data_IF_550643229630
#
_entry.id   IF_550643229630
#
_cell.length_a   1.000
_cell.length_b   1.000
_cell.length_c   1.000
_cell.angle_alpha   90.00
_cell.angle_beta   90.00
_cell.angle_gamma   90.00
#
_symmetry.space_group_name_H-M   'P 1'
#
loop_
_entity.id
_entity.type
_entity.pdbx_description
1 polymer ?
#
# COMPACT_ATOMS: atom_id res chain seq x y z
N UNK A 1 -21.32 27.17 12.26
CA UNK A 1 -20.34 26.82 11.38
C UNK A 1 -21.22 26.23 10.30
N UNK A 2 -21.00 26.43 9.19
CA UNK A 2 -21.64 25.05 8.01
C UNK A 2 -20.40 24.10 8.47
N UNK A 3 -20.59 22.58 8.18
CA UNK A 3 -20.20 21.77 8.71
C UNK A 3 -18.80 21.66 7.34
N UNK A 4 -17.49 21.77 7.81
CA UNK A 4 -16.33 21.72 6.53
C UNK A 4 -16.53 20.72 6.18
N UNK A 5 -16.53 20.81 4.64
CA UNK A 5 -16.26 19.34 3.92
C UNK A 5 -15.22 18.69 4.76
N UNK A 6 -15.17 17.07 4.51
CA UNK A 6 -14.39 16.29 5.07
C UNK A 6 -14.02 16.10 3.96
N UNK A 7 -12.99 16.74 3.63
CA UNK A 7 -11.63 16.14 2.16
C UNK A 7 -12.17 14.56 2.02
N UNK A 8 -13.24 14.27 1.29
CA UNK A 8 -13.28 13.03 0.76
C UNK A 8 -11.85 12.12 0.65
N UNK A 9 -11.27 11.55 1.59
CA UNK A 9 -9.60 11.39 1.17
C UNK A 9 -9.62 9.95 -0.10
N UNK A 10 -9.21 10.52 -0.66
CA UNK A 10 -8.87 9.67 -1.89
C UNK A 10 -8.86 8.34 -1.70
N UNK A 11 -9.90 7.79 -2.32
CA UNK A 11 -9.70 6.56 -2.78
C UNK A 11 -9.22 6.04 -4.02
N UNK A 12 -8.41 5.14 -4.38
CA UNK A 12 -8.37 4.27 -5.77
C UNK A 12 -7.81 3.00 -5.91
N UNK A 13 -9.02 2.64 -6.63
CA UNK A 13 -9.59 1.29 -7.25
C UNK A 13 -8.57 0.63 -8.24
N UNK A 14 -8.19 -0.37 -7.99
CA UNK A 14 -7.40 -1.59 -8.72
C UNK A 14 -8.60 -2.74 -9.46
N UNK A 15 -8.89 -2.03 -10.23
CA UNK A 15 -10.14 -3.32 -10.95
C UNK A 15 -9.52 -4.64 -11.14
N UNK A 16 -10.23 -5.83 -11.80
CA UNK A 16 -9.97 -6.91 -12.22
C UNK A 16 -10.87 -8.51 -11.37
N UNK A 17 -10.07 -9.46 -11.57
CA UNK A 17 -11.19 -10.85 -11.08
C UNK A 17 -11.06 -10.62 -9.47
N UNK A 18 -10.25 -10.46 -8.88
CA UNK A 18 -9.66 -9.45 -7.47
C UNK A 18 -9.49 -8.54 -7.24
N UNK A 19 -10.42 -7.28 -6.53
CA UNK A 19 -10.14 -5.59 -6.76
C UNK A 19 -9.10 -5.55 -5.37
N UNK A 20 -8.69 -4.32 -5.47
CA UNK A 20 -8.16 -3.73 -4.29
C UNK A 20 -8.52 -2.24 -4.65
N UNK A 21 -8.69 -1.72 -3.27
CA UNK A 21 -8.78 -0.10 -2.88
C UNK A 21 -7.82 0.04 -1.71
N UNK A 22 -6.95 1.39 -2.07
CA UNK A 22 -6.35 2.33 -1.08
C UNK A 22 -6.94 3.17 -1.05
N UNK A 23 -7.52 3.49 0.48
CA UNK A 23 -8.55 5.12 0.76
C UNK A 23 -7.12 5.77 1.68
N UNK A 24 -7.01 6.45 1.20
CA UNK A 24 -6.53 7.86 2.53
C UNK A 24 -7.88 7.56 3.40
N UNK A 25 -7.18 7.78 4.85
CA UNK A 25 -8.39 7.26 5.98
C UNK A 25 -7.75 7.97 7.18
N UNK A 26 -8.62 8.18 8.48
CA UNK A 26 -7.94 8.31 9.56
C UNK A 26 -8.17 7.39 10.79
N UNK A 27 -7.35 7.18 11.74
CA UNK A 27 -7.71 6.44 12.58
C UNK A 27 -9.02 7.05 13.68
N UNK A 28 -9.17 6.46 14.84
CA UNK A 28 -10.57 7.26 15.96
C UNK A 28 -9.64 8.45 16.52
N UNK A 29 -8.66 8.30 16.49
CA UNK A 29 -8.18 9.82 17.11
C UNK A 29 -7.25 10.93 16.22
N UNK A 30 -8.21 10.35 14.94
CA UNK A 30 -7.83 11.73 13.52
C UNK A 30 -7.00 11.93 13.57
N UNK A 31 -5.87 10.60 13.37
CA UNK A 31 -4.12 10.86 12.78
C UNK A 31 -4.55 9.98 10.82
N UNK A 32 -3.83 10.80 10.43
CA UNK A 32 -3.61 10.13 8.63
C UNK A 32 -3.27 8.52 8.59
N UNK A 33 -3.59 8.02 8.10
CA UNK A 33 -3.21 6.38 7.51
C UNK A 33 -3.73 6.21 6.50
N UNK A 34 -3.34 4.92 5.74
CA UNK A 34 -3.60 4.07 4.90
C UNK A 34 -4.54 3.23 5.21
N UNK A 35 -5.30 3.04 4.39
CA UNK A 35 -6.67 1.89 4.74
C UNK A 35 -6.17 1.41 3.27
N UNK A 36 -6.54 -0.40 3.29
CA UNK A 36 -6.53 -0.94 1.76
C UNK A 36 -7.43 -1.95 2.45
N UNK A 37 -8.25 -2.18 0.90
CA UNK A 37 -9.55 -3.25 1.15
C UNK A 37 -9.26 -3.84 0.14
N UNK A 38 -9.51 -5.05 -0.02
CA UNK A 38 -9.32 -6.43 -1.34
C UNK A 38 -10.81 -7.02 -0.81
N UNK A 39 -11.45 -7.65 -2.40
CA UNK A 39 -12.68 -8.33 -2.70
C UNK A 39 -12.58 -8.96 -3.98
N UNK A 40 -13.48 -9.90 -4.10
CA UNK A 40 -13.36 -10.61 -5.32
C UNK A 40 -14.28 -9.80 -6.65
N UNK A 41 -14.60 -10.14 -7.35
CA UNK A 41 -15.87 -9.49 -8.24
C UNK A 41 -16.76 -10.16 -8.04
N UNK A 42 -16.87 -11.36 -7.64
CA UNK A 42 -18.33 -12.21 -6.80
C UNK A 42 -18.50 -11.58 -5.56
N UNK A 43 -17.66 -11.51 -4.66
CA UNK A 43 -17.86 -11.58 -3.34
C UNK A 43 -19.07 -9.96 -3.43
N UNK A 44 -18.64 -9.25 -3.93
CA UNK A 44 -19.09 -7.72 -4.08
C UNK A 44 -18.59 -6.82 -2.90
N UNK A 45 -18.88 -5.76 -3.31
CA UNK A 45 -17.88 -4.52 -2.30
C UNK A 45 -18.32 -4.56 -0.81
N UNK A 46 -19.59 -5.31 -0.78
CA UNK A 46 -20.18 -5.30 0.97
C UNK A 46 -19.19 -6.14 1.44
N UNK A 47 -18.91 -7.66 0.90
CA UNK A 47 -17.72 -8.84 1.70
C UNK A 47 -16.48 -8.45 1.58
N UNK A 48 -15.53 -6.96 1.30
CA UNK A 48 -14.44 -6.95 1.25
C UNK A 48 -14.06 -7.24 2.45
N UNK A 49 -12.57 -7.81 2.81
CA UNK A 49 -11.90 -7.62 3.64
C UNK A 49 -10.95 -6.45 3.84
N UNK A 50 -10.95 -5.28 5.10
CA UNK A 50 -10.11 -4.19 5.10
C UNK A 50 -9.46 -4.09 6.13
N UNK A 51 -8.34 -3.63 5.78
CA UNK A 51 -7.01 -3.54 6.54
C UNK A 51 -6.64 -2.21 6.86
N UNK A 52 -6.76 -1.38 7.53
CA UNK A 52 -5.91 0.03 8.23
C UNK A 52 -4.75 -0.34 9.06
N UNK A 53 -4.29 0.40 8.57
CA UNK A 53 -2.52 0.09 9.15
C UNK A 53 -2.18 1.71 10.59
N UNK A 54 -1.71 0.73 11.44
CA UNK A 54 -0.95 1.65 12.16
C UNK A 54 -0.03 2.97 11.84
N UNK A 55 -0.87 4.49 11.86
CA UNK A 55 0.32 5.19 11.21
C UNK A 55 1.58 5.33 12.14
N UNK A 56 2.04 4.94 12.87
CA UNK A 56 2.84 5.07 14.19
C UNK A 56 3.85 4.11 13.59
N UNK A 57 3.54 3.06 13.38
CA UNK A 57 4.73 1.69 13.03
C UNK A 57 4.35 1.09 11.59
N UNK A 58 3.42 0.58 11.47
CA UNK A 58 2.98 0.17 10.12
C UNK A 58 3.35 0.94 8.96
N UNK A 59 2.76 1.95 9.00
CA UNK A 59 2.65 3.03 7.89
C UNK A 59 4.41 3.14 7.81
N UNK A 60 5.44 3.60 8.41
CA UNK A 60 6.17 3.90 8.04
C UNK A 60 7.15 2.68 7.62
N UNK A 61 6.45 1.71 8.11
CA UNK A 61 7.42 0.46 7.61
C UNK A 61 7.13 0.19 6.23
N UNK A 62 5.65 0.37 5.92
CA UNK A 62 5.04 0.17 5.07
C UNK A 62 6.18 0.81 3.68
N UNK A 63 6.02 2.71 4.25
CA UNK A 63 6.83 3.35 3.05
C UNK A 63 7.83 2.94 2.83
N UNK A 64 8.91 2.66 3.99
CA UNK A 64 10.04 1.79 3.56
C UNK A 64 10.05 0.69 2.55
N UNK A 65 9.34 0.20 2.79
CA UNK A 65 9.30 -1.67 2.17
C UNK A 65 9.64 -1.33 0.49
N UNK A 66 8.15 0.12 0.11
CA UNK A 66 7.70 0.19 -1.23
C UNK A 66 8.81 1.33 -1.30
N UNK A 67 9.97 1.82 -0.96
CA UNK A 67 10.63 2.63 -1.50
C UNK A 67 12.26 2.16 -1.48
N UNK A 68 12.15 0.94 -1.12
CA UNK A 68 13.12 0.22 -1.26
C UNK A 68 13.54 -0.58 -2.66
N UNK A 69 14.48 -1.25 -3.15
CA UNK A 69 14.99 -1.31 -4.28
C UNK A 69 13.84 -3.28 -4.35
N UNK A 70 13.16 -3.71 -5.14
CA UNK A 70 12.72 -4.94 -5.17
C UNK A 70 13.68 -5.96 -5.01
N UNK A 71 14.08 -6.11 -3.48
CA UNK A 71 14.05 -7.39 -3.29
C UNK A 71 13.12 -8.61 -2.88
N UNK A 72 13.29 -9.79 -4.26
CA UNK A 72 12.47 -10.64 -4.42
C UNK A 72 12.57 -11.57 -3.40
N UNK A 73 12.96 -12.00 -2.55
CA UNK A 73 12.74 -12.84 -1.11
C UNK A 73 12.40 -12.06 -0.30
N UNK A 74 12.23 -10.49 -0.26
CA UNK A 74 11.41 -9.75 0.81
C UNK A 74 10.09 -10.03 0.70
N UNK A 75 9.52 -10.20 2.03
CA UNK A 75 7.92 -9.87 2.29
C UNK A 75 8.07 -9.33 3.67
N UNK A 76 7.08 -8.55 3.06
CA UNK A 76 6.21 -7.66 4.28
C UNK A 76 4.83 -8.24 4.67
N UNK A 77 4.71 -8.10 6.38
CA UNK A 77 3.54 -8.80 6.67
C UNK A 77 2.80 -7.17 7.80
N UNK A 78 1.80 -7.51 8.36
CA UNK A 78 1.32 -6.47 9.59
C UNK A 78 0.39 -7.57 9.85
N UNK A 79 0.19 -7.45 11.22
CA UNK A 79 -0.94 -8.38 11.79
C UNK A 79 -1.83 -7.86 12.95
N UNK A 80 -2.53 -7.93 12.97
CA UNK A 80 -3.55 -7.24 13.68
C UNK A 80 -4.22 -8.52 14.51
N UNK A 81 -4.65 -8.03 16.32
CA UNK A 81 -4.90 -9.75 16.85
C UNK A 81 -6.31 -9.50 16.85
N UNK A 82 -7.31 -8.10 16.74
CA UNK A 82 -8.70 -7.42 17.25
C UNK A 82 -9.50 -6.70 16.00
N UNK A 83 -9.62 -7.21 14.77
CA UNK A 83 -9.92 -8.84 14.43
C UNK A 83 -8.57 -9.12 13.86
N UNK A 84 -8.33 -10.66 13.92
CA UNK A 84 -7.09 -11.30 13.42
C UNK A 84 -7.04 -11.02 11.90
N UNK A 85 -6.21 -10.47 11.19
CA UNK A 85 -6.07 -9.99 10.48
C UNK A 85 -4.64 -10.16 10.13
N UNK A 86 -3.97 -10.34 8.78
CA UNK A 86 -2.92 -10.23 8.63
C UNK A 86 -2.86 -9.62 6.88
N UNK A 87 -2.05 -8.80 7.08
CA UNK A 87 -1.37 -8.06 5.56
C UNK A 87 -0.60 -8.12 5.31
N UNK A 88 -0.41 -8.76 3.60
CA UNK A 88 0.80 -9.13 3.14
C UNK A 88 1.15 -8.71 2.20
N UNK A 89 2.90 -8.04 1.98
CA UNK A 89 3.23 -7.67 0.58
C UNK A 89 4.57 -8.48 0.09
N UNK A 90 4.69 -8.45 -1.04
CA UNK A 90 6.03 -9.51 -1.86
C UNK A 90 6.01 -9.06 -3.01
N UNK A 91 6.97 -8.60 -3.19
CA UNK A 91 7.61 -8.85 -5.26
C UNK A 91 7.86 -10.01 -5.40
N UNK A 92 6.99 -9.87 -6.79
CA UNK A 92 7.28 -11.52 -7.50
C UNK A 92 8.38 -11.43 -7.84
N UNK A 93 8.55 -12.53 -8.89
CA UNK A 93 9.72 -13.02 -9.33
C UNK A 93 9.47 -14.06 -10.89
N UNK A 94 10.08 -13.42 -11.96
CA UNK A 94 9.52 -14.43 -12.87
C UNK A 94 10.43 -15.59 -13.05
N UNK A 95 9.05 -16.76 -13.46
CA UNK A 95 8.88 -18.10 -13.32
C UNK A 95 10.49 -18.87 -13.98
N UNK A 96 10.93 -18.14 -14.62
CA UNK A 96 12.59 -18.30 -15.23
C UNK A 96 13.59 -18.70 -14.67
N UNK A 97 13.80 -17.45 -13.76
CA UNK A 97 14.47 -16.46 -12.53
C UNK A 97 14.40 -16.35 -11.18
N UNK A 98 14.25 -16.65 -10.45
CA UNK A 98 13.81 -16.43 -8.99
C UNK A 98 14.62 -15.40 -8.55
N UNK A 99 15.83 -14.86 -9.18
CA UNK A 99 16.53 -13.83 -8.36
C UNK A 99 15.89 -12.26 -9.45
N UNK A 100 15.25 -12.20 -10.24
CA UNK A 100 14.89 -11.31 -10.86
C UNK A 100 13.35 -10.58 -11.14
N UNK A 101 12.90 -9.78 -10.62
CA UNK A 101 11.66 -9.31 -10.54
C UNK A 101 11.06 -9.31 -11.53
N UNK A 102 9.88 -9.16 -11.49
CA UNK A 102 8.73 -9.57 -12.70
C UNK A 102 8.26 -8.20 -13.36
N UNK A 103 8.17 -7.26 -12.39
CA UNK A 103 7.45 -5.87 -12.19
C UNK A 103 5.89 -6.10 -11.82
N UNK A 104 5.71 -7.07 -11.11
CA UNK A 104 4.64 -7.31 -10.46
C UNK A 104 4.67 -7.24 -8.37
N UNK A 105 3.60 -6.98 -7.38
CA UNK A 105 3.65 -7.09 -6.45
C UNK A 105 2.01 -7.99 -5.75
N UNK A 106 2.65 -9.15 -5.14
CA UNK A 106 1.38 -9.71 -4.72
C UNK A 106 1.16 -8.27 -3.77
N UNK A 107 -0.64 -8.33 -3.16
CA UNK A 107 -0.89 -8.03 -2.01
C UNK A 107 -2.43 -8.73 -1.70
N UNK A 108 -1.81 -9.13 -0.41
CA UNK A 108 -3.39 -10.53 0.74
C UNK A 108 -3.92 -9.85 2.21
N UNK A 109 -4.97 -9.92 2.42
CA UNK A 109 -5.73 -9.94 3.08
C UNK A 109 -5.86 -10.86 3.77
N UNK A 110 -5.59 -11.53 4.57
CA UNK A 110 -6.18 -13.06 5.44
C UNK A 110 -6.89 -12.56 6.77
N UNK A 111 -7.91 -13.00 6.96
CA UNK A 111 -9.00 -13.12 8.06
C UNK A 111 -8.74 -14.30 8.52
N UNK A 112 -8.06 -14.35 10.03
CA UNK A 112 -8.01 -15.51 10.56
C UNK A 112 -9.16 -15.83 11.42
N UNK A 113 -10.23 -15.34 11.70
CA UNK A 113 -11.43 -15.52 12.25
C UNK A 113 -12.44 -16.29 11.31
N UNK A 114 -12.20 -15.65 9.98
CA UNK A 114 -13.41 -16.45 9.08
C UNK A 114 -12.67 -17.19 8.10
N UNK A 115 -11.48 -17.47 8.06
CA UNK A 115 -10.47 -18.19 6.83
C UNK A 115 -10.84 -17.60 5.49
N UNK A 116 -11.03 -16.52 5.64
CA UNK A 116 -11.20 -15.68 4.20
C UNK A 116 -9.91 -15.06 3.64
N UNK A 117 -9.49 -15.12 2.58
CA UNK A 117 -8.13 -14.56 2.04
C UNK A 117 -9.17 -13.84 0.56
N UNK A 118 -8.22 -12.51 0.87
CA UNK A 118 -8.42 -12.26 -0.76
C UNK A 118 -7.18 -11.56 -0.83
N UNK A 119 -6.73 -11.87 -2.53
CA UNK A 119 -5.29 -11.43 -2.67
C UNK A 119 -5.06 -10.53 -4.09
N UNK A 120 -4.63 -9.89 -4.62
CA UNK A 120 -4.34 -9.27 -6.18
C UNK A 120 -3.15 -8.91 -6.01
N UNK A 121 -2.31 -9.14 -7.92
CA UNK A 121 -1.24 -8.59 -8.30
C UNK A 121 -1.35 -7.68 -9.04
N UNK A 122 -0.91 -6.75 -8.34
CA UNK A 122 -0.47 -5.52 -9.06
C UNK A 122 0.99 -5.21 -9.40
N UNK A 123 0.75 -4.36 -11.26
CA UNK A 123 1.69 -3.82 -11.84
C UNK A 123 2.19 -2.65 -11.32
N UNK A 124 3.20 -2.37 -12.05
CA UNK A 124 4.47 -1.39 -11.48
C UNK A 124 3.51 0.25 -11.37
N UNK A 125 2.93 0.43 -12.50
CA UNK A 125 1.86 1.89 -12.12
C UNK A 125 0.85 1.58 -10.94
N UNK A 126 0.16 0.61 -10.50
CA UNK A 126 -0.14 0.59 -9.81
C UNK A 126 0.50 0.65 -8.05
N UNK A 127 1.49 0.07 -7.94
CA UNK A 127 2.59 -0.20 -7.06
C UNK A 127 3.34 1.54 -6.87
N UNK A 128 3.54 2.20 -8.01
CA UNK A 128 3.58 3.65 -7.92
C UNK A 128 2.50 4.72 -7.09
N UNK A 129 1.18 4.35 -7.65
CA UNK A 129 0.25 4.59 -6.75
C UNK A 129 -0.69 4.31 -5.11
N UNK A 130 0.10 2.96 -5.07
CA UNK A 130 0.29 2.58 -3.80
C UNK A 130 1.44 2.97 -2.74
N UNK A 131 2.53 2.95 -3.34
CA UNK A 131 3.94 4.03 -2.73
C UNK A 131 3.66 5.70 -2.61
N UNK A 132 2.65 6.16 -3.79
CA UNK A 132 2.45 8.10 -3.39
C UNK A 132 1.15 7.81 -2.42
N UNK A 133 0.21 7.22 -2.55
CA UNK A 133 -0.54 7.11 -1.29
C UNK A 133 -0.09 6.73 0.05
N UNK A 134 0.80 6.13 0.76
CA UNK A 134 1.38 5.42 1.77
C UNK A 134 1.98 6.69 2.04
N UNK A 135 3.31 7.67 0.95
CA UNK A 135 4.13 8.61 1.47
C UNK A 135 3.24 9.40 1.60
N UNK A 136 2.29 10.38 0.94
CA UNK A 136 1.45 11.27 1.29
C UNK A 136 0.95 10.79 2.27
N UNK A 137 0.10 9.50 2.88
CA UNK A 137 -0.88 9.67 3.97
C UNK A 137 0.53 9.82 5.53
N UNK A 138 1.70 9.39 5.16
CA UNK A 138 2.49 9.60 6.07
C UNK A 138 3.47 11.03 6.54
N UNK A 139 3.64 11.62 5.16
CA UNK A 139 4.12 12.96 5.06
C UNK A 139 2.96 13.80 5.88
N UNK A 140 1.50 13.63 5.73
CA UNK A 140 0.38 13.88 6.53
C UNK A 140 0.66 14.27 7.87
N UNK A 141 1.29 12.51 8.45
CA UNK A 141 0.80 12.49 10.00
C UNK A 141 1.96 13.01 10.53
N UNK A 142 2.96 13.28 9.94
CA UNK A 142 4.66 13.92 10.44
C UNK A 142 4.40 15.56 10.39
N UNK A 143 3.10 15.87 9.45
CA UNK A 143 2.93 17.25 9.80
C UNK A 143 4.60 17.71 8.32
N UNK A 144 5.12 16.94 7.52
CA UNK A 144 6.41 17.74 6.49
C UNK A 144 6.27 16.95 5.31
N UNK A 145 7.03 17.74 4.36
CA UNK A 145 6.83 17.21 3.17
C UNK A 145 7.41 15.99 2.71
N UNK A 146 7.29 15.58 1.59
CA UNK A 146 7.85 14.02 0.78
C UNK A 146 8.93 14.15 1.25
N UNK A 147 9.48 15.73 0.97
CA UNK A 147 10.92 15.41 0.22
C UNK A 147 11.76 15.32 1.85
N UNK A 148 11.05 16.12 2.97
CA UNK A 148 11.76 15.54 4.72
C UNK A 148 11.28 14.40 5.27
N UNK A 149 10.70 13.66 4.39
CA UNK A 149 10.11 12.06 4.78
C UNK A 149 10.94 11.35 3.88
N UNK A 150 12.30 11.67 2.85
CA UNK A 150 12.48 11.00 2.08
C UNK A 150 14.17 10.69 3.01
N UNK A 151 14.27 11.84 3.36
CA UNK A 151 15.21 12.41 4.34
C UNK A 151 15.53 11.51 5.78
N UNK A 152 14.05 11.46 6.79
CA UNK A 152 13.82 11.17 7.59
C UNK A 152 13.74 9.36 7.89
N UNK A 153 13.45 9.03 6.69
CA UNK A 153 13.32 7.50 6.35
C UNK A 153 14.65 6.86 5.57
N UNK A 154 15.19 7.38 5.34
CA UNK A 154 17.06 7.45 4.44
C UNK A 154 16.58 6.66 3.75
N UNK A 155 15.72 6.83 2.96
CA UNK A 155 15.22 6.51 1.43
C UNK A 155 16.09 6.58 0.28
N UNK A 156 16.76 6.00 -0.44
CA UNK A 156 17.82 5.97 -1.48
C UNK A 156 16.70 6.65 -2.43
N UNK A 157 17.24 8.32 -2.65
CA UNK A 157 17.02 8.96 -4.08
C UNK A 157 16.97 8.51 -5.27
N UNK A 158 17.67 7.19 -5.71
CA UNK A 158 17.68 6.67 -7.06
C UNK A 158 16.63 5.86 -7.08
N UNK A 159 15.26 5.50 -6.01
CA UNK A 159 14.46 4.78 -6.39
C UNK A 159 13.18 6.02 -6.40
N UNK A 160 13.35 6.97 -6.15
CA UNK A 160 12.42 8.02 -6.54
C UNK A 160 12.75 8.48 -7.94
N UNK A 161 14.03 8.01 -8.13
CA UNK A 161 14.62 8.93 -9.86
C UNK A 161 14.36 8.15 -11.08
N UNK A 162 14.12 6.56 -10.54
CA UNK A 162 14.03 5.56 -11.89
C UNK A 162 12.59 5.71 -12.75
N UNK A 163 11.62 6.46 -11.95
CA UNK A 163 10.42 6.71 -12.73
C UNK A 163 10.79 8.46 -13.82
N UNK A 164 11.48 8.70 -13.63
CA UNK A 164 11.31 10.35 -14.66
C UNK A 164 11.52 9.85 -15.46
N UNK A 165 13.49 8.97 -15.28
CA UNK A 165 13.80 8.69 -16.64
C UNK A 165 12.74 7.42 -17.73
N UNK A 166 12.01 7.30 -17.30
CA UNK A 166 11.27 6.47 -18.09
C UNK A 166 10.02 7.09 -18.66
N UNK A 167 9.87 8.20 -18.55
CA UNK A 167 9.03 9.42 -19.09
C UNK A 167 9.74 10.17 -20.33
N UNK A 168 11.06 9.68 -20.21
CA UNK A 168 11.89 11.15 -21.40
C UNK A 168 12.36 9.95 -22.57
N UNK A 169 11.84 8.83 -22.41
CA UNK A 169 12.43 7.99 -24.00
C UNK A 169 11.10 7.61 -24.76
N UNK A 170 10.65 9.36 -25.03
CA UNK A 170 10.08 9.17 -27.20
C UNK A 170 10.50 10.89 -27.34
#
# INVERSE_FOLDING_TARGET
>A
MPPTKKDYGRQIQFYGENMMQTAAQCTAKNLPTLGIDLTTKSAEWDNKLSFQLDPVFELPELVKFLCQRPITTRMKEFSHNSPAKVLTFRYNTNNQDQAKFDGTMFVGIFDNKSSVKYHKVIGEKQMFVLRSMAMSQLAKFYECSIYDLIQLLSIDKSVCKQFISDTKSD
#
